data_IF_832273050048
#
_entry.id   IF_832273050048
#
_cell.length_a   1.000
_cell.length_b   1.000
_cell.length_c   1.000
_cell.angle_alpha   90.00
_cell.angle_beta   90.00
_cell.angle_gamma   90.00
#
_symmetry.space_group_name_H-M   'P 1'
#
loop_
_entity.id
_entity.type
_entity.pdbx_description
1 polymer ?
#
# COMPACT_ATOMS: atom_id res chain seq x y z
N UNK A 1 3.55 29.05 26.67
CA UNK A 1 3.40 27.63 26.92
C UNK A 1 3.02 27.16 24.96
N UNK A 2 4.20 26.23 24.65
CA UNK A 2 4.40 25.30 22.64
C UNK A 2 2.75 25.82 22.21
N UNK A 3 3.20 26.50 21.29
CA UNK A 3 1.98 26.54 19.73
C UNK A 3 2.54 25.65 19.30
N UNK A 4 1.34 24.73 19.09
CA UNK A 4 1.53 23.84 18.51
C UNK A 4 1.80 23.85 17.15
N UNK A 5 3.16 23.93 16.56
CA UNK A 5 3.13 23.88 14.93
C UNK A 5 2.30 22.53 14.87
N UNK A 6 1.46 22.60 13.61
CA UNK A 6 0.75 22.40 12.86
C UNK A 6 1.72 21.53 12.01
N UNK A 7 2.10 19.96 12.18
CA UNK A 7 3.06 19.47 11.37
C UNK A 7 1.92 19.55 9.85
N UNK A 8 2.61 19.88 8.88
CA UNK A 8 1.93 19.91 7.53
C UNK A 8 1.93 18.18 7.72
N UNK A 9 0.50 17.66 7.18
CA UNK A 9 0.36 16.19 6.30
C UNK A 9 0.97 16.55 5.67
N UNK A 10 1.52 14.93 5.55
CA UNK A 10 2.31 14.32 4.54
C UNK A 10 0.93 14.27 3.32
N UNK A 11 0.76 14.52 1.70
CA UNK A 11 0.29 14.26 0.85
C UNK A 11 -0.41 12.68 0.78
N UNK A 12 0.29 11.53 1.43
CA UNK A 12 -0.15 10.70 1.71
C UNK A 12 -0.87 10.04 2.72
N UNK A 13 -0.65 11.19 3.85
CA UNK A 13 -2.04 11.13 5.20
C UNK A 13 -3.44 11.81 4.69
N UNK A 14 -3.24 12.82 3.78
CA UNK A 14 -4.25 13.63 3.08
C UNK A 14 -5.27 12.68 2.14
N UNK A 15 -4.54 12.03 1.31
CA UNK A 15 -5.47 10.82 0.65
C UNK A 15 -5.65 9.54 1.63
N UNK A 16 -4.92 9.26 2.55
CA UNK A 16 -5.72 8.07 3.47
C UNK A 16 -6.71 8.53 4.01
N UNK A 17 -6.84 9.93 4.51
CA UNK A 17 -8.47 10.42 5.50
C UNK A 17 -9.04 10.49 3.69
N UNK A 18 -9.03 11.59 2.80
CA UNK A 18 -9.75 12.05 1.83
C UNK A 18 -10.57 10.51 1.06
N UNK A 19 -9.60 9.21 1.14
CA UNK A 19 -10.47 7.79 0.16
C UNK A 19 -10.78 7.36 1.22
N UNK A 20 -11.12 7.30 2.94
CA UNK A 20 -11.99 6.90 3.93
C UNK A 20 -11.03 5.94 4.33
N UNK A 21 -10.43 5.32 3.78
CA UNK A 21 -9.65 3.56 3.72
C UNK A 21 -8.42 3.97 4.56
N UNK A 22 -8.55 5.03 5.67
CA UNK A 22 -7.45 4.77 6.15
C UNK A 22 -6.19 4.06 6.34
N UNK A 23 -5.25 3.71 7.42
CA UNK A 23 -4.43 2.27 7.63
C UNK A 23 -5.26 1.38 6.80
N UNK A 24 -5.94 1.50 6.42
CA UNK A 24 -6.72 -0.02 5.57
C UNK A 24 -5.97 -0.44 3.96
N UNK A 25 -5.52 1.02 3.28
CA UNK A 25 -5.30 1.04 2.02
C UNK A 25 -3.28 0.74 1.95
N UNK A 26 -3.07 0.73 3.42
CA UNK A 26 -1.36 0.67 3.99
C UNK A 26 -1.17 -0.61 2.92
N UNK A 27 -1.51 -1.42 2.88
CA UNK A 27 -0.92 -3.03 2.18
C UNK A 27 -0.62 -2.91 0.99
N UNK A 28 -2.56 -2.12 0.08
CA UNK A 28 -1.99 -2.39 -1.26
C UNK A 28 -0.90 -0.73 -1.88
N UNK A 29 -1.08 0.21 -1.03
CA UNK A 29 -0.40 1.12 -1.57
C UNK A 29 1.29 0.87 -1.15
N UNK A 30 1.64 0.27 -0.30
CA UNK A 30 2.96 0.06 0.14
C UNK A 30 3.24 -1.36 -1.61
N UNK A 31 2.67 -1.95 -1.91
CA UNK A 31 3.17 -3.46 -2.75
C UNK A 31 2.74 -2.06 -4.29
N UNK A 32 2.04 -1.50 -4.71
CA UNK A 32 1.97 -0.50 -5.51
C UNK A 32 3.19 0.14 -5.79
N UNK A 33 3.46 0.60 -4.62
CA UNK A 33 4.73 1.37 -4.25
C UNK A 33 6.08 0.53 -4.50
N UNK A 34 6.49 -0.64 -4.58
CA UNK A 34 7.42 -1.81 -4.79
C UNK A 34 6.72 -2.55 -5.44
N UNK A 35 6.64 -2.20 -6.69
CA UNK A 35 5.96 -2.98 -7.75
C UNK A 35 7.13 -4.78 -7.81
N UNK A 36 8.23 -4.43 -8.17
CA UNK A 36 9.10 -5.78 -8.12
C UNK A 36 9.82 -6.21 -7.23
N UNK A 37 8.82 -6.52 -6.19
CA UNK A 37 9.74 -6.80 -4.93
C UNK A 37 8.30 -7.56 -4.23
N UNK A 38 8.55 -8.87 -4.14
CA UNK A 38 7.45 -9.87 -3.31
C UNK A 38 7.74 -9.68 -1.78
N UNK A 39 6.87 -9.66 -0.72
CA UNK A 39 7.07 -9.05 0.41
C UNK A 39 6.29 -10.64 1.60
N UNK A 40 7.08 -11.34 2.31
CA UNK A 40 5.89 -12.17 3.65
C UNK A 40 4.87 -11.19 4.53
N UNK A 41 3.95 -11.94 4.45
CA UNK A 41 3.10 -11.03 5.44
C UNK A 41 3.84 -10.44 6.83
N UNK A 42 5.00 -11.26 7.08
CA UNK A 42 5.91 -10.86 8.14
C UNK A 42 6.50 -8.81 7.68
N UNK A 43 7.28 -9.13 6.54
CA UNK A 43 7.87 -7.97 6.26
C UNK A 43 6.91 -6.21 5.99
N UNK A 44 5.39 -6.89 5.52
CA UNK A 44 4.18 -6.18 5.23
C UNK A 44 3.83 -5.74 6.51
N UNK A 45 3.91 -6.29 7.46
CA UNK A 45 3.43 -6.20 9.01
C UNK A 45 4.49 -4.92 9.81
N UNK A 46 5.64 -5.02 9.30
CA UNK A 46 6.59 -4.56 9.51
C UNK A 46 6.51 -2.82 8.62
N UNK A 47 6.43 -2.95 7.71
CA UNK A 47 6.39 -1.75 6.65
C UNK A 47 4.98 -0.78 7.05
N UNK A 48 3.51 -1.64 7.23
CA UNK A 48 2.64 -0.68 7.40
C UNK A 48 2.39 -0.90 8.56
N UNK A 49 2.78 -1.03 9.55
CA UNK A 49 2.53 -0.69 11.32
C UNK A 49 1.17 -2.04 11.22
N UNK A 50 0.80 -2.33 10.32
CA UNK A 50 -0.83 -3.17 10.48
C UNK A 50 -0.37 -4.99 11.55
N UNK A 51 -1.15 -5.06 12.36
CA UNK A 51 -0.93 -6.09 12.84
C UNK A 51 -1.15 -7.26 11.67
N UNK A 52 -0.44 -8.69 11.59
CA UNK A 52 -0.75 -9.97 11.09
C UNK A 52 -2.18 -10.35 10.58
N UNK A 53 -3.05 -10.77 11.62
CA UNK A 53 -4.44 -11.14 11.02
C UNK A 53 -5.26 -10.28 10.33
N UNK A 54 -4.96 -8.82 10.18
CA UNK A 54 -4.89 -7.84 9.55
C UNK A 54 -4.60 -7.53 8.12
N UNK A 55 -3.09 -8.25 7.72
CA UNK A 55 -2.57 -8.14 6.63
C UNK A 55 -3.03 -9.52 5.93
N UNK A 56 -3.25 -10.23 6.91
CA UNK A 56 -3.77 -11.81 5.94
C UNK A 56 -4.94 -11.67 5.57
N UNK A 57 -6.27 -10.75 6.63
CA UNK A 57 -7.04 -10.11 5.58
C UNK A 57 -7.28 -9.72 4.83
N UNK A 58 -6.43 -8.91 4.62
CA UNK A 58 -6.23 -7.99 2.77
C UNK A 58 -6.00 -8.73 1.84
N UNK A 59 -4.81 -9.47 2.31
CA UNK A 59 -4.17 -10.40 1.24
C UNK A 59 -5.11 -11.30 0.86
N UNK A 60 -5.88 -11.58 1.77
CA UNK A 60 -6.83 -12.80 0.83
C UNK A 60 -7.92 -11.88 0.33
N UNK A 61 -8.37 -10.40 0.19
CA UNK A 61 -9.10 -10.01 -0.03
C UNK A 61 -8.74 -9.54 -1.74
N UNK A 62 -7.46 -9.13 -1.54
CA UNK A 62 -6.41 -8.42 -2.69
C UNK A 62 -6.06 -9.96 -3.77
N UNK A 63 -6.01 -10.70 -3.33
CA UNK A 63 -5.88 -12.23 -4.29
C UNK A 63 -7.06 -12.32 -4.55
N UNK A 64 -8.03 -12.95 -4.28
CA UNK A 64 -9.27 -13.02 -4.20
C UNK A 64 -10.07 -12.02 -5.78
N UNK A 65 -9.68 -10.43 -5.56
CA UNK A 65 -9.73 -9.51 -6.43
C UNK A 65 -8.58 -9.63 -8.08
N UNK A 66 -7.54 -10.35 -7.28
CA UNK A 66 -6.62 -10.69 -9.00
C UNK A 66 -5.64 -9.50 -8.47
N UNK A 67 -5.65 -8.67 -7.78
CA UNK A 67 -4.84 -7.36 -7.58
C UNK A 67 -3.45 -7.40 -7.02
N UNK A 68 -3.16 -8.85 -6.19
CA UNK A 68 -1.91 -9.20 -5.66
C UNK A 68 -1.95 -11.01 -6.00
N UNK A 69 -0.50 -11.46 -6.35
CA UNK A 69 0.01 -12.51 -6.37
C UNK A 69 0.68 -13.27 -5.32
N UNK A 70 0.17 -14.37 -4.72
CA UNK A 70 0.29 -15.14 -4.08
C UNK A 70 2.09 -16.25 -4.62
N UNK A 71 3.13 -15.80 -4.19
CA UNK A 71 4.00 -17.07 -5.13
C UNK A 71 4.03 -18.50 -3.88
N UNK A 72 4.25 -19.58 -4.66
CA UNK A 72 3.74 -20.82 -3.96
C UNK A 72 4.83 -21.27 -2.85
N UNK A 73 6.13 -20.43 -3.28
CA UNK A 73 6.90 -20.95 -2.70
C UNK A 73 7.37 -20.75 -1.48
N UNK A 74 8.27 -21.54 -0.45
CA UNK A 74 8.14 -20.99 1.53
C UNK A 74 9.05 -20.28 1.48
N UNK A 75 9.06 -19.33 2.12
CA UNK A 75 7.68 -18.46 3.15
C UNK A 75 6.51 -18.47 1.66
N UNK A 76 5.71 -18.27 2.16
CA UNK A 76 4.69 -17.60 1.25
C UNK A 76 5.39 -16.14 0.99
N UNK A 77 5.20 -15.49 -0.13
CA UNK A 77 5.19 -14.04 -0.36
C UNK A 77 4.12 -13.51 -1.06
N UNK A 78 3.90 -11.86 -1.38
CA UNK A 78 3.31 -11.45 -1.79
C UNK A 78 3.26 -10.28 -2.59
N UNK A 79 3.10 -10.33 -4.64
CA UNK A 79 3.45 -9.36 -4.94
C UNK A 79 2.34 -8.27 -5.93
N UNK A 80 2.10 -7.15 -6.11
CA UNK A 80 1.04 -6.57 -6.52
C UNK A 80 1.09 -7.18 -7.99
N UNK A 81 -0.68 -7.68 -8.58
CA UNK A 81 -0.39 -7.67 -9.84
C UNK A 81 -0.06 -7.26 -11.20
N UNK A 82 0.66 -6.76 -11.69
CA UNK A 82 1.13 -5.71 -12.83
C UNK A 82 0.31 -5.95 -13.14
N UNK A 83 -0.21 -7.52 -14.06
CA UNK A 83 -0.84 -7.35 -15.73
C UNK A 83 -1.86 -7.11 -15.33
N UNK A 84 -2.43 -7.00 -13.96
CA UNK A 84 -4.56 -6.62 -13.95
C UNK A 84 -4.83 -4.90 -14.09
N UNK A 85 -5.63 -4.73 -15.10
CA UNK A 85 -5.21 -3.49 -15.89
C UNK A 85 -6.13 -2.76 -14.91
N UNK A 86 -6.85 -3.09 -13.52
CA UNK A 86 -7.03 -1.79 -13.07
C UNK A 86 -5.65 -1.74 -11.88
N UNK A 87 -5.21 -2.74 -11.40
CA UNK A 87 -4.13 -2.37 -10.73
C UNK A 87 -3.13 -1.18 -11.72
N UNK A 88 -2.64 -1.75 -13.29
CA UNK A 88 -1.85 -0.88 -14.19
C UNK A 88 -2.10 0.96 -14.20
N UNK A 89 -3.75 0.99 -13.78
CA UNK A 89 -4.63 2.35 -13.35
C UNK A 89 -4.03 2.79 -11.81
N UNK A 90 -4.04 2.30 -11.00
CA UNK A 90 -3.34 2.52 -9.61
C UNK A 90 -2.21 3.15 -9.71
N UNK A 91 -1.53 2.43 -10.27
CA UNK A 91 0.17 2.44 -10.15
C UNK A 91 0.44 3.32 -10.80
N UNK A 92 -0.13 4.01 -11.65
CA UNK A 92 -0.25 5.55 -13.09
C UNK A 92 -0.69 6.67 -12.11
N UNK A 93 -2.01 6.27 -11.21
CA UNK A 93 -2.31 7.09 -10.56
C UNK A 93 -1.55 7.43 -9.02
N UNK A 94 -0.60 6.65 -8.51
CA UNK A 94 0.28 6.43 -7.22
C UNK A 94 1.63 7.18 -8.11
N UNK A 95 2.04 6.90 -9.50
CA UNK A 95 3.23 7.40 -9.73
C UNK A 95 2.89 9.28 -9.70
N UNK A 96 1.81 9.82 -10.46
CA UNK A 96 1.52 10.82 -10.76
C UNK A 96 1.55 11.86 -9.34
N UNK A 97 0.80 10.99 -8.20
CA UNK A 97 0.48 11.85 -6.84
C UNK A 97 2.04 11.71 -6.27
N UNK A 98 3.32 10.63 -6.46
CA UNK A 98 4.60 11.29 -5.78
C UNK A 98 5.21 12.17 -6.96
N UNK A 99 5.24 11.95 -8.43
CA UNK A 99 5.74 13.41 -8.73
C UNK A 99 5.17 14.55 -8.82
N UNK A 100 3.81 14.72 -8.00
CA UNK A 100 3.35 15.79 -7.58
C UNK A 100 3.69 16.56 -6.15
N UNK A 101 3.91 15.47 -5.18
CA UNK A 101 4.92 15.69 -4.16
C UNK A 101 5.93 16.23 -3.71
N UNK A 102 6.97 15.70 -5.07
CA UNK A 102 8.10 15.56 -5.27
C UNK A 102 8.30 17.58 -5.70
N UNK A 103 7.41 18.01 -6.54
CA UNK A 103 7.53 19.21 -7.32
C UNK A 103 6.63 20.82 -6.31
N UNK A 104 6.31 19.79 -4.83
CA UNK A 104 5.51 21.37 -3.89
C UNK A 104 6.75 20.90 -3.28
#
# INVERSE_FOLDING_TARGET
MRSRESKEKSLWEEIEIGLGGGRKFRVLAYLILNPDKAFTKYSLAKATGLRTPSIERRLKTLIELGWVKENEFKPKTYQINSDNRVVKLLMEFFQKLREYEYSR
#
